data_IF_392673211239
#
_entry.id   IF_392673211239
#
_cell.length_a   1.000
_cell.length_b   1.000
_cell.length_c   1.000
_cell.angle_alpha   90.00
_cell.angle_beta   90.00
_cell.angle_gamma   90.00
#
_symmetry.space_group_name_H-M   'P 1'
#
loop_
_entity.id
_entity.type
_entity.pdbx_description
1 polymer ?
#
# COMPACT_ATOMS: atom_id res chain seq x y z
N UNK A 1 25.31 -6.99 -10.79
CA UNK A 1 24.35 -6.34 -10.16
C UNK A 1 23.27 -6.32 -9.81
N UNK A 2 22.43 -6.60 -8.83
CA UNK A 2 20.27 -6.67 -9.14
C UNK A 2 20.12 -5.72 -10.22
N UNK A 3 19.15 -5.89 -11.71
CA UNK A 3 18.54 -4.84 -12.08
C UNK A 3 18.09 -3.84 -11.37
N UNK A 4 17.86 -2.77 -11.43
CA UNK A 4 17.23 -1.61 -11.03
C UNK A 4 15.92 -1.29 -11.82
N UNK A 5 14.69 -1.38 -11.21
CA UNK A 5 13.65 -0.41 -11.82
C UNK A 5 13.35 0.83 -10.90
N UNK A 6 13.79 2.15 -12.00
CA UNK A 6 13.37 3.15 -10.84
C UNK A 6 12.14 3.64 -11.11
N UNK A 7 11.59 4.00 -10.15
CA UNK A 7 10.05 4.62 -10.01
C UNK A 7 9.34 5.55 -10.06
N UNK A 8 8.94 6.30 -10.78
CA UNK A 8 8.98 8.15 -11.23
C UNK A 8 8.27 8.27 -10.20
N UNK A 9 8.01 9.55 -9.65
CA UNK A 9 6.82 10.34 -9.66
C UNK A 9 5.71 10.50 -9.80
N UNK A 10 5.30 10.61 -10.80
CA UNK A 10 4.34 10.79 -12.28
C UNK A 10 3.85 9.29 -11.83
N UNK A 11 4.56 8.50 -11.90
CA UNK A 11 4.12 7.08 -11.93
C UNK A 11 3.46 6.86 -10.50
N UNK A 12 3.90 7.23 -9.31
CA UNK A 12 3.59 7.16 -8.02
C UNK A 12 1.89 7.76 -8.12
N UNK A 13 1.74 9.49 -8.26
CA UNK A 13 0.62 10.19 -8.39
C UNK A 13 -0.28 9.23 -9.05
N UNK A 14 -0.19 8.91 -10.71
CA UNK A 14 -1.04 7.86 -11.00
C UNK A 14 -1.86 6.75 -10.47
N UNK A 15 -0.77 6.12 -10.26
CA UNK A 15 -1.28 4.74 -9.25
C UNK A 15 -1.80 5.08 -8.00
N UNK A 16 -1.23 6.39 -7.38
CA UNK A 16 -1.88 6.77 -6.07
C UNK A 16 -3.08 7.14 -6.17
N UNK A 17 -3.53 7.70 -7.28
CA UNK A 17 -4.98 7.73 -7.92
C UNK A 17 -5.79 6.38 -8.09
N UNK A 18 -5.40 5.56 -9.04
CA UNK A 18 -5.96 4.48 -8.96
C UNK A 18 -6.31 3.24 -8.25
N UNK A 19 -5.10 3.06 -7.35
CA UNK A 19 -5.43 2.42 -5.94
C UNK A 19 -6.31 2.94 -5.16
N UNK A 20 -6.20 3.95 -4.99
CA UNK A 20 -7.84 4.88 -4.26
C UNK A 20 -9.03 4.43 -4.48
N UNK A 21 -9.47 4.31 -6.26
CA UNK A 21 -10.45 3.82 -7.01
C UNK A 21 -10.70 2.26 -6.38
N UNK A 22 -9.36 1.23 -6.75
CA UNK A 22 -9.63 0.36 -6.21
C UNK A 22 -10.05 -0.20 -4.60
N UNK A 23 -9.31 0.71 -3.77
CA UNK A 23 -9.57 0.19 -2.39
C UNK A 23 -11.00 0.64 -1.70
N UNK A 24 -11.50 1.78 -2.59
CA UNK A 24 -12.93 2.15 -2.55
C UNK A 24 -14.13 1.14 -3.03
N UNK A 25 -13.53 0.43 -4.09
CA UNK A 25 -14.88 -0.45 -4.65
C UNK A 25 -14.55 -1.58 -4.15
N UNK A 26 -13.15 -2.16 -3.82
CA UNK A 26 -13.29 -3.53 -3.16
C UNK A 26 -13.94 -3.30 -1.48
N UNK A 27 -13.55 -1.90 -1.61
CA UNK A 27 -14.26 -1.96 0.29
C UNK A 27 -15.73 -2.03 0.79
N UNK A 28 -16.16 -1.43 -0.60
CA UNK A 28 -17.69 -1.25 -0.99
C UNK A 28 -18.13 -3.00 -1.01
N UNK A 29 -17.69 -3.29 -1.78
CA UNK A 29 -17.95 -4.95 -2.26
C UNK A 29 -17.77 -5.98 -0.83
N UNK A 30 -16.77 -5.35 0.12
CA UNK A 30 -16.61 -6.24 1.23
C UNK A 30 -17.52 -6.09 2.58
N UNK A 31 -18.40 -5.16 2.14
CA UNK A 31 -18.65 -3.86 3.27
C UNK A 31 -18.26 -3.59 4.23
N UNK A 32 -16.73 -3.17 4.38
CA UNK A 32 -15.74 -2.37 4.75
C UNK A 32 -16.13 -1.19 5.02
N UNK A 33 -15.74 -0.93 6.27
CA UNK A 33 -15.69 0.93 6.51
C UNK A 33 -14.22 0.98 7.19
N UNK A 34 -13.38 2.00 6.97
CA UNK A 34 -12.16 2.73 7.11
C UNK A 34 -12.64 3.62 9.08
N UNK A 35 -11.73 3.12 10.00
CA UNK A 35 -11.41 4.63 10.53
C UNK A 35 -10.57 5.64 10.41
N UNK A 36 -10.01 5.36 9.41
CA UNK A 36 -8.44 5.84 8.90
C UNK A 36 -7.37 5.19 8.39
N UNK A 37 -6.54 5.85 7.59
CA UNK A 37 -5.51 5.19 6.73
C UNK A 37 -4.09 4.67 7.59
N UNK A 38 -3.32 3.59 8.26
CA UNK A 38 -2.09 3.86 8.48
C UNK A 38 -1.27 3.42 7.47
N UNK A 39 -0.57 3.86 7.11
CA UNK A 39 1.18 3.76 6.07
C UNK A 39 2.31 3.20 7.54
N UNK A 40 2.46 1.71 6.76
CA UNK A 40 3.87 1.56 7.36
C UNK A 40 4.95 2.97 6.84
N UNK A 41 5.40 2.85 8.04
CA UNK A 41 6.57 3.58 8.14
C UNK A 41 7.90 3.06 7.57
N UNK A 42 8.83 3.81 6.59
CA UNK A 42 8.62 4.84 5.84
C UNK A 42 7.53 5.18 4.56
N UNK A 43 8.09 4.03 3.77
CA UNK A 43 7.32 4.22 2.33
C UNK A 43 5.94 4.43 2.41
N UNK A 44 5.27 3.31 3.10
CA UNK A 44 3.48 3.74 2.76
C UNK A 44 3.13 5.60 3.54
N UNK A 45 4.42 5.49 4.67
CA UNK A 45 3.77 7.10 4.58
C UNK A 45 2.68 7.90 3.54
N UNK A 46 4.07 7.92 2.87
CA UNK A 46 3.09 8.77 1.37
C UNK A 46 2.03 8.44 0.74
N UNK A 47 1.61 7.29 0.55
CA UNK A 47 0.59 6.18 -0.27
C UNK A 47 -0.66 6.90 0.71
N UNK A 48 -0.27 6.44 2.73
CA UNK A 48 -1.36 7.35 3.39
C UNK A 48 -1.74 8.39 3.36
N UNK A 49 -0.66 9.41 3.06
CA UNK A 49 -1.43 10.57 3.36
C UNK A 49 -2.00 10.95 1.71
N UNK A 50 -1.82 10.44 0.79
CA UNK A 50 -2.74 10.69 -1.07
C UNK A 50 -3.84 9.97 -0.53
N UNK A 51 -4.11 8.60 0.28
CA UNK A 51 -5.41 7.98 0.51
C UNK A 51 -6.30 8.60 1.51
N UNK A 52 -5.69 9.54 2.61
CA UNK A 52 -6.23 9.76 3.58
C UNK A 52 -7.42 11.33 2.80
N UNK A 53 -6.72 12.36 2.49
CA UNK A 53 -7.47 13.18 1.49
C UNK A 53 -8.01 13.00 0.68
N UNK A 54 -8.17 11.56 -0.41
CA UNK A 54 -8.93 10.94 -1.35
C UNK A 54 -10.00 10.64 -0.67
N UNK A 55 -10.22 10.22 -0.01
CA UNK A 55 -11.25 8.76 0.93
C UNK A 55 -11.79 9.84 1.68
N UNK A 56 -10.99 11.02 2.30
CA UNK A 56 -11.69 12.06 3.47
C UNK A 56 -11.58 11.12 4.62
N UNK A 57 -11.16 10.31 5.25
CA UNK A 57 -10.85 9.64 6.35
C UNK A 57 -9.07 10.28 7.16
N UNK A 58 -9.00 9.95 8.28
CA UNK A 58 -8.07 10.55 9.35
C UNK A 58 -6.56 9.83 8.80
N UNK A 59 -5.34 10.36 8.51
CA UNK A 59 -3.93 9.52 8.59
C UNK A 59 -4.19 8.94 10.51
N UNK A 60 -3.76 8.30 10.34
CA UNK A 60 -4.09 7.49 11.69
C UNK A 60 -1.98 7.37 12.31
N UNK A 61 -1.86 7.76 13.48
CA UNK A 61 -0.17 7.22 13.82
C UNK A 61 -0.09 5.75 14.51
N UNK A 62 -1.03 5.30 14.87
CA UNK A 62 -1.28 3.86 15.23
C UNK A 62 -2.08 2.96 14.37
N UNK A 63 -2.15 1.75 14.15
CA UNK A 63 -2.82 1.05 13.41
C UNK A 63 -4.13 0.41 14.45
N UNK A 64 -5.38 0.20 13.74
CA UNK A 64 -6.51 -0.11 14.64
C UNK A 64 -6.77 -1.22 13.38
N UNK A 65 -7.82 -2.45 14.18
CA UNK A 65 -8.52 -3.03 13.38
C UNK A 65 -9.41 -2.96 12.31
N UNK A 66 -9.70 -1.67 12.15
CA UNK A 66 -10.10 -0.98 10.86
C UNK A 66 -9.63 -0.18 10.12
N UNK A 67 -8.59 -0.29 10.51
CA UNK A 67 -7.66 0.55 9.34
C UNK A 67 -7.58 0.48 8.09
N UNK A 68 -7.18 1.13 7.51
CA UNK A 68 -6.59 0.95 5.94
C UNK A 68 -4.99 1.07 5.96
N UNK A 69 -4.84 -0.27 5.62
CA UNK A 69 -3.27 -0.29 5.94
C UNK A 69 -2.63 -0.35 4.62
N UNK A 70 -1.90 0.64 4.78
CA UNK A 70 -0.67 0.81 3.54
C UNK A 70 0.81 0.97 3.36
N UNK A 71 0.99 0.19 2.38
CA UNK A 71 3.14 0.20 2.16
C UNK A 71 3.17 0.15 0.41
N UNK A 72 4.21 0.62 0.22
CA UNK A 72 4.39 1.27 -1.27
C UNK A 72 4.74 -0.79 -1.76
N UNK A 73 5.05 -1.27 -0.89
CA UNK A 73 5.79 -2.92 -1.55
C UNK A 73 5.43 -4.07 -0.62
N UNK A 74 4.44 -5.18 -1.29
CA UNK A 74 4.40 -6.35 -0.82
C UNK A 74 5.37 -7.29 -0.80
N UNK A 75 6.76 -7.64 -0.71
CA UNK A 75 7.68 -8.26 -1.23
C UNK A 75 8.20 -9.35 -0.43
N UNK A 76 8.35 -9.59 0.46
CA UNK A 76 8.31 -10.72 1.24
C UNK A 76 7.23 -10.83 2.46
N UNK A 77 5.96 -9.71 2.56
CA UNK A 77 5.39 -10.16 3.24
C UNK A 77 5.17 -10.19 4.33
N UNK A 78 6.45 -10.22 5.27
CA UNK A 78 6.67 -10.34 6.53
C UNK A 78 6.02 -8.83 7.82
N UNK A 79 6.35 -8.05 7.50
CA UNK A 79 5.69 -6.59 8.10
C UNK A 79 3.96 -6.73 7.60
N UNK A 80 3.84 -7.08 6.80
CA UNK A 80 2.22 -7.38 6.59
C UNK A 80 1.52 -8.57 7.38
N UNK A 81 2.15 -9.56 7.42
CA UNK A 81 1.56 -10.95 8.50
C UNK A 81 0.94 -10.39 9.55
N UNK A 82 1.58 -9.52 10.64
CA UNK A 82 0.62 -9.07 11.77
C UNK A 82 -0.66 -8.03 11.34
N UNK A 83 -0.98 -8.01 9.93
CA UNK A 83 -2.06 -7.00 9.93
C UNK A 83 -3.17 -7.70 8.71
N UNK A 84 -2.48 -8.87 8.50
CA UNK A 84 -2.87 -9.82 7.56
C UNK A 84 -4.09 -10.81 8.77
N UNK A 85 -3.48 -11.11 9.95
CA UNK A 85 -3.91 -12.25 11.21
C UNK A 85 -4.32 -11.15 11.74
N UNK A 86 -4.71 -9.50 12.30
CA UNK A 86 -5.80 -8.80 12.54
C UNK A 86 -6.70 -8.50 11.97
N UNK A 87 -6.88 -9.80 10.45
CA UNK A 87 -7.82 -8.96 9.05
C UNK A 87 -8.10 -7.29 8.81
N UNK A 88 -7.12 -6.98 9.37
CA UNK A 88 -7.34 -5.57 8.48
C UNK A 88 -7.24 -5.48 7.03
N UNK A 89 -7.78 -4.62 6.43
CA UNK A 89 -7.82 -4.12 4.75
C UNK A 89 -5.88 -3.51 4.14
N UNK A 90 -5.29 -4.64 3.33
CA UNK A 90 -4.13 -4.12 2.90
C UNK A 90 -4.67 -3.60 1.66
N UNK A 91 -3.90 -2.30 1.42
CA UNK A 91 -3.48 -2.07 -0.28
C UNK A 91 -1.78 -1.55 -0.44
N UNK A 92 -1.25 -2.12 -1.38
CA UNK A 92 0.09 -1.76 -1.98
C UNK A 92 -0.04 -1.80 -3.58
N UNK A 93 1.34 -0.50 -3.71
CA UNK A 93 1.73 -0.11 -4.55
C UNK A 93 2.01 -1.57 -5.67
N UNK A 94 2.97 -2.46 -4.70
CA UNK A 94 3.41 -3.62 -6.01
C UNK A 94 3.66 -4.18 -4.82
N UNK A 95 3.63 -5.49 -5.43
CA UNK A 95 3.27 -7.11 -5.15
C UNK A 95 3.75 -8.29 -5.71
N UNK A 96 4.39 -8.63 -5.24
CA UNK A 96 5.88 -9.45 -5.09
C UNK A 96 5.03 -11.25 -4.77
N UNK A 97 4.90 -12.15 -5.95
CA UNK A 97 4.61 -13.27 -5.95
C UNK A 97 4.79 -14.56 -4.81
N UNK A 98 6.06 -14.28 -4.26
CA UNK A 98 6.18 -14.69 -3.27
C UNK A 98 6.10 -14.07 -2.01
N UNK A 99 5.49 -12.97 -1.39
CA UNK A 99 5.33 -12.60 -0.46
C UNK A 99 4.27 -13.50 0.59
N UNK A 100 4.45 -13.77 1.48
CA UNK A 100 3.39 -14.44 2.27
C UNK A 100 2.67 -14.20 2.66
N UNK A 101 1.75 -12.52 2.08
CA UNK A 101 0.83 -11.82 2.54
C UNK A 101 0.57 -11.01 1.09
N UNK A 102 -0.87 -11.47 0.45
CA UNK A 102 -1.34 -11.26 -0.50
C UNK A 102 -2.20 -9.84 -0.45
N UNK A 103 -2.21 -8.89 -0.73
CA UNK A 103 -2.66 -7.46 -0.06
C UNK A 103 -4.18 -7.61 -0.89
N UNK A 104 -5.51 -7.10 0.17
CA UNK A 104 -6.48 -7.12 -0.46
C UNK A 104 -6.57 -6.37 -2.01
N UNK A 105 -5.69 -5.15 -1.83
CA UNK A 105 -5.29 -4.52 -3.08
C UNK A 105 -4.21 -4.25 -3.41
N UNK A 106 -3.85 -4.55 -4.84
CA UNK A 106 -2.67 -3.83 -5.53
C UNK A 106 -2.79 -3.65 -6.84
N UNK A 107 -1.42 -2.85 -7.46
CA UNK A 107 -1.63 -2.64 -8.68
C UNK A 107 -0.75 -2.94 -9.74
N UNK A 108 1.03 -3.09 -9.24
CA UNK A 108 1.91 -3.52 -10.29
C UNK A 108 2.44 -5.46 -9.70
N UNK A 109 2.93 -6.00 -10.34
CA UNK A 109 3.25 -6.97 -9.81
C UNK A 109 4.64 -6.80 -10.24
N UNK A 110 5.74 -7.05 -8.81
CA UNK A 110 7.11 -7.08 -8.83
C UNK A 110 7.47 -7.93 -9.85
N UNK A 111 8.71 -8.08 -10.06
CA UNK A 111 9.79 -8.92 -10.42
C UNK A 111 10.94 -8.78 -10.00
N UNK A 112 12.05 -9.95 -10.71
CA UNK A 112 13.21 -9.72 -9.94
C UNK A 112 14.08 -8.16 -9.53
N UNK A 113 13.72 -7.62 -10.10
CA UNK A 113 14.56 -6.36 -9.96
C UNK A 113 14.26 -5.62 -9.09
N UNK A 114 14.83 -4.56 -8.70
CA UNK A 114 15.04 -4.01 -7.03
C UNK A 114 14.21 -2.36 -7.39
N UNK A 115 13.09 -2.24 -6.92
CA UNK A 115 12.64 -1.38 -7.31
C UNK A 115 13.20 0.20 -6.48
N UNK A 116 13.45 1.12 -7.04
CA UNK A 116 14.05 2.46 -6.55
C UNK A 116 13.05 3.16 -6.43
N UNK A 117 12.38 3.54 -5.26
CA UNK A 117 11.37 4.43 -4.97
C UNK A 117 11.69 6.02 -5.39
N UNK A 118 10.59 7.02 -5.43
CA UNK A 118 11.43 8.36 -5.89
C UNK A 118 11.41 9.17 -4.90
N UNK A 119 11.20 8.47 -3.08
CA UNK A 119 11.13 8.97 -2.08
C UNK A 119 12.57 8.07 -1.13
N UNK A 120 13.00 7.43 -1.94
CA UNK A 120 14.56 6.58 -1.40
C UNK A 120 15.63 6.96 -2.00
N UNK A 121 15.46 7.85 -3.17
CA UNK A 121 16.22 9.11 -3.80
C UNK A 121 17.28 10.39 -2.42
N UNK A 122 18.38 10.28 -2.92
CA UNK A 122 19.22 10.97 -2.02
C UNK A 122 19.56 12.16 -2.85
#
# INVERSE_FOLDING_TARGET
MAEKLYYAWEEFVEDSERIGKLVEVESKKRKRQFDGVYGIPRGGMILAVCLSHRLGIPMLLAPTKRSLIVDDIADTGKTLAHFRDLRCFIATLFYHPRSIVKPDVWLRKKGSAWIVFPWERE
#
